data_IF_474020578858
#
_entry.id   IF_474020578858
#
_cell.length_a   1.000
_cell.length_b   1.000
_cell.length_c   1.000
_cell.angle_alpha   90.00
_cell.angle_beta   90.00
_cell.angle_gamma   90.00
#
_symmetry.space_group_name_H-M   'P 1'
#
loop_
_entity.id
_entity.type
_entity.pdbx_description
1 polymer ?
#
# COMPACT_ATOMS: atom_id res chain seq x y z
N UNK A 1 -14.64 13.19 -19.57
CA UNK A 1 -15.84 12.36 -20.74
C UNK A 1 -15.63 11.37 -20.57
N UNK A 2 -16.15 10.41 -20.22
CA UNK A 2 -17.11 9.32 -19.81
C UNK A 2 -15.97 7.93 -20.47
N UNK A 3 -15.06 7.17 -19.28
CA UNK A 3 -14.81 6.20 -19.98
C UNK A 3 -15.68 5.42 -20.71
N UNK A 4 -15.03 4.40 -21.76
CA UNK A 4 -15.92 3.96 -22.94
C UNK A 4 -16.22 2.32 -21.96
N UNK A 5 -15.32 2.39 -20.56
CA UNK A 5 -15.66 1.07 -19.62
C UNK A 5 -16.84 1.49 -18.86
N UNK A 6 -17.30 2.98 -18.85
CA UNK A 6 -18.49 3.29 -17.51
C UNK A 6 -19.66 2.51 -17.45
N UNK A 7 -20.68 1.89 -16.80
CA UNK A 7 -21.58 1.46 -16.96
C UNK A 7 -22.57 2.43 -16.69
N UNK A 8 -24.01 2.41 -17.89
CA UNK A 8 -25.06 3.13 -17.83
C UNK A 8 -25.86 2.83 -16.12
N UNK A 9 -26.54 3.93 -15.94
CA UNK A 9 -27.11 3.99 -14.62
C UNK A 9 -28.12 3.25 -14.84
N UNK A 10 -28.93 2.32 -15.79
CA UNK A 10 -29.57 1.66 -15.83
C UNK A 10 -29.29 0.32 -16.02
N UNK A 11 -28.00 0.23 -16.57
CA UNK A 11 -27.07 -1.01 -15.91
C UNK A 11 -26.60 -1.46 -14.64
N UNK A 12 -26.11 -0.44 -14.29
CA UNK A 12 -26.00 -0.01 -13.03
C UNK A 12 -27.11 -0.97 -11.81
N UNK A 13 -28.05 -0.43 -11.88
CA UNK A 13 -29.30 -0.66 -11.31
C UNK A 13 -29.64 -2.09 -11.27
N UNK A 14 -29.69 -2.46 -12.66
CA UNK A 14 -30.05 -4.08 -12.74
C UNK A 14 -29.26 -4.69 -12.30
N UNK A 15 -27.80 -4.66 -12.79
CA UNK A 15 -26.99 -5.45 -11.78
C UNK A 15 -26.87 -5.32 -10.18
N UNK A 16 -27.20 -4.45 -9.96
CA UNK A 16 -27.10 -4.86 -8.07
C UNK A 16 -27.92 -5.24 -8.02
N UNK A 17 -29.44 -5.11 -8.16
CA UNK A 17 -30.78 -5.36 -8.51
C UNK A 17 -30.79 -7.37 -8.39
N UNK A 18 -30.40 -7.55 -9.79
CA UNK A 18 -30.71 -8.63 -10.43
C UNK A 18 -29.25 -10.05 -9.72
N UNK A 19 -28.19 -9.22 -9.39
CA UNK A 19 -26.48 -10.07 -9.06
C UNK A 19 -26.27 -9.88 -7.48
N UNK A 20 -25.66 -8.07 -7.43
CA UNK A 20 -25.25 -7.86 -6.30
C UNK A 20 -25.90 -8.19 -4.96
N UNK A 21 -27.09 -7.66 -5.23
CA UNK A 21 -28.20 -7.85 -3.46
C UNK A 21 -28.65 -8.91 -3.41
N UNK A 22 -28.85 -10.05 -4.42
CA UNK A 22 -29.62 -10.79 -3.99
C UNK A 22 -28.04 -11.87 -3.37
N UNK A 23 -26.96 -12.01 -3.86
CA UNK A 23 -25.51 -12.35 -3.22
C UNK A 23 -25.17 -12.27 -1.70
N UNK A 24 -24.95 -10.59 -2.13
CA UNK A 24 -24.10 -9.83 -0.76
C UNK A 24 -25.70 -10.27 0.50
N UNK A 25 -26.88 -10.44 0.45
CA UNK A 25 -27.94 -10.22 1.50
C UNK A 25 -28.44 -11.99 1.44
N UNK A 26 -28.85 -12.58 1.21
CA UNK A 26 -29.00 -14.13 0.59
C UNK A 26 -29.25 -14.35 2.22
N UNK A 27 -28.21 -14.57 3.01
CA UNK A 27 -28.15 -15.23 4.25
C UNK A 27 -27.91 -14.60 5.25
N UNK A 28 -28.17 -12.91 5.18
CA UNK A 28 -28.32 -11.70 6.13
C UNK A 28 -29.59 -11.85 6.65
N UNK A 29 -29.61 -11.40 7.74
CA UNK A 29 -30.67 -11.36 8.84
C UNK A 29 -30.63 -9.75 9.32
N UNK A 30 -31.62 -8.71 9.09
CA UNK A 30 -31.37 -7.41 9.71
C UNK A 30 -31.84 -7.70 11.53
N UNK A 31 -31.40 -6.86 11.37
CA UNK A 31 -31.09 -6.66 13.36
C UNK A 31 -33.00 -6.35 13.74
N UNK A 32 -33.47 -7.04 14.99
CA UNK A 32 -34.44 -6.81 15.46
C UNK A 32 -34.68 -5.51 15.99
N UNK A 33 -35.72 -4.80 15.16
CA UNK A 33 -36.54 -3.92 15.99
C UNK A 33 -35.98 -3.21 17.21
N UNK A 34 -35.67 -2.32 17.35
CA UNK A 34 -35.05 -1.45 18.98
C UNK A 34 -33.48 -2.18 19.37
N UNK A 35 -33.06 -2.46 18.43
CA UNK A 35 -31.65 -3.14 17.98
C UNK A 35 -31.14 -2.04 17.04
N UNK A 36 -29.51 -1.16 17.37
CA UNK A 36 -28.90 -0.74 16.08
C UNK A 36 -28.12 -1.32 15.44
N UNK A 37 -27.79 -2.09 14.45
CA UNK A 37 -27.05 -2.27 13.65
C UNK A 37 -25.78 -1.94 13.75
N UNK A 38 -24.83 -2.52 13.30
CA UNK A 38 -23.47 -2.18 13.25
C UNK A 38 -22.97 -1.80 11.78
N UNK A 39 -22.09 -0.72 11.47
CA UNK A 39 -20.83 -0.76 10.69
C UNK A 39 -19.96 -0.78 11.06
N UNK A 40 -19.11 -1.86 10.44
CA UNK A 40 -17.69 -1.45 10.74
C UNK A 40 -16.98 -1.16 9.31
N UNK A 41 -15.65 -0.56 9.77
CA UNK A 41 -14.83 0.19 8.67
C UNK A 41 -13.64 -0.66 8.97
N UNK A 42 -13.03 -1.27 8.18
CA UNK A 42 -12.05 -2.38 8.08
C UNK A 42 -11.14 -1.96 7.52
N UNK A 43 -10.42 -1.14 8.06
CA UNK A 43 -9.07 -0.37 7.28
C UNK A 43 -7.81 -1.37 7.45
N UNK A 44 -6.66 -0.95 6.53
CA UNK A 44 -5.32 -1.41 6.37
C UNK A 44 -5.04 -1.29 4.89
N UNK A 45 -3.43 -1.02 5.03
CA UNK A 45 -2.95 -1.01 4.10
C UNK A 45 -2.85 -2.38 2.93
N UNK A 46 -2.25 -2.32 1.60
CA UNK A 46 -2.46 -3.35 0.66
C UNK A 46 -1.45 -4.65 1.66
N UNK A 47 -2.03 -5.70 0.95
CA UNK A 47 -1.37 -7.06 1.87
C UNK A 47 -1.01 -6.64 3.88
N UNK A 48 -1.90 -5.71 4.15
CA UNK A 48 -1.76 -5.85 6.07
C UNK A 48 -2.65 -7.17 6.53
N UNK A 49 -3.09 -8.09 5.50
CA UNK A 49 -3.77 -9.35 6.45
C UNK A 49 -5.39 -9.09 7.10
N UNK A 50 -6.02 -8.21 6.40
CA UNK A 50 -7.61 -7.88 6.93
C UNK A 50 -8.28 -8.56 6.86
N UNK A 51 -7.88 -10.26 6.00
CA UNK A 51 -8.56 -11.31 6.26
C UNK A 51 -9.35 -12.10 7.55
N UNK A 52 -7.69 -11.32 8.60
CA UNK A 52 -8.39 -12.57 9.84
C UNK A 52 -9.16 -11.47 10.69
N UNK A 53 -9.02 -10.31 10.35
CA UNK A 53 -9.89 -9.50 11.37
C UNK A 53 -10.95 -9.05 10.63
N UNK A 54 -11.42 -9.45 9.66
CA UNK A 54 -12.45 -9.98 8.81
C UNK A 54 -13.56 -11.09 9.49
N UNK A 55 -12.38 -12.24 9.51
CA UNK A 55 -13.12 -13.30 10.31
C UNK A 55 -13.51 -12.98 11.41
N UNK A 56 -12.69 -12.57 12.60
CA UNK A 56 -13.37 -12.27 13.96
C UNK A 56 -14.51 -10.88 13.86
N UNK A 57 -14.50 -10.20 13.26
CA UNK A 57 -15.91 -9.22 12.76
C UNK A 57 -16.92 -10.36 12.61
N UNK A 58 -17.19 -11.13 11.88
CA UNK A 58 -17.82 -11.90 11.22
C UNK A 58 -18.58 -12.94 12.63
N UNK A 59 -17.31 -13.40 12.96
CA UNK A 59 -17.57 -13.80 14.45
C UNK A 59 -18.42 -13.55 15.42
N UNK A 60 -17.82 -12.12 15.65
CA UNK A 60 -18.27 -11.61 17.15
C UNK A 60 -19.83 -11.22 16.36
N UNK A 61 -20.33 -10.65 15.67
CA UNK A 61 -21.32 -10.14 14.68
C UNK A 61 -22.16 -11.40 14.27
N UNK A 62 -22.06 -12.34 14.33
CA UNK A 62 -22.37 -13.43 13.67
C UNK A 62 -23.51 -13.54 12.06
N UNK A 63 -24.12 -14.39 11.75
CA UNK A 63 -24.74 -13.94 10.52
C UNK A 63 -25.60 -12.80 10.43
N UNK A 64 -24.99 -12.37 10.99
CA UNK A 64 -25.99 -10.58 10.87
C UNK A 64 -25.70 -9.39 10.73
N UNK A 65 -23.89 -9.36 10.06
CA UNK A 65 -23.00 -8.74 9.44
C UNK A 65 -22.73 -9.02 8.11
N UNK A 66 -23.12 -8.32 7.12
CA UNK A 66 -22.81 -8.41 5.59
C UNK A 66 -21.55 -8.10 5.46
N UNK A 67 -20.95 -8.48 4.75
CA UNK A 67 -19.08 -8.06 4.12
C UNK A 67 -19.33 -7.84 2.86
N UNK A 68 -18.84 -6.51 2.70
CA UNK A 68 -18.98 -5.55 1.65
C UNK A 68 -16.97 -5.62 0.99
N UNK A 69 -16.81 -6.25 0.65
CA UNK A 69 -15.25 -6.11 -0.47
C UNK A 69 -15.59 -5.32 -1.64
N UNK A 70 -15.32 -3.92 -1.98
CA UNK A 70 -15.79 -3.26 -3.00
C UNK A 70 -14.55 -3.51 -4.24
N UNK A 71 -13.49 -4.52 -3.80
CA UNK A 71 -12.75 -5.19 -5.17
C UNK A 71 -13.73 -6.18 -5.81
N UNK A 72 -14.51 -7.08 -4.90
CA UNK A 72 -15.47 -8.33 -5.30
C UNK A 72 -16.37 -7.71 -6.65
N UNK A 73 -16.77 -6.74 -6.15
CA UNK A 73 -17.69 -6.06 -6.96
C UNK A 73 -17.56 -5.41 -8.37
N UNK A 74 -16.05 -5.29 -8.53
CA UNK A 74 -15.37 -5.24 -9.89
C UNK A 74 -15.71 -6.80 -10.99
N UNK A 75 -15.64 -7.67 -10.24
CA UNK A 75 -16.15 -8.93 -11.06
C UNK A 75 -17.59 -9.06 -11.62
N UNK A 76 -18.17 -8.10 -11.50
CA UNK A 76 -19.56 -7.76 -11.93
C UNK A 76 -20.02 -6.89 -12.83
N UNK A 77 -19.04 -6.49 -13.08
CA UNK A 77 -18.72 -5.42 -14.31
C UNK A 77 -18.82 -6.45 -15.81
N UNK A 78 -19.88 -5.91 -16.60
CA UNK A 78 -19.87 -6.37 -17.64
C UNK A 78 -19.53 -6.39 -18.52
N UNK A 79 -18.17 -6.27 -18.81
CA UNK A 79 -16.64 -6.12 -19.92
C UNK A 79 -15.38 -6.55 -18.82
N UNK A 80 -15.74 -6.86 -17.38
CA UNK A 80 -14.58 -7.93 -16.68
C UNK A 80 -13.26 -8.34 -17.52
N UNK A 81 -14.48 -9.85 -18.34
CA UNK A 81 -13.19 -10.90 -18.55
C UNK A 81 -12.51 -9.88 -19.81
N UNK A 82 -13.12 -9.26 -20.65
CA UNK A 82 -12.37 -8.45 -21.56
C UNK A 82 -11.36 -7.68 -21.25
N UNK A 83 -11.56 -6.79 -20.17
CA UNK A 83 -10.28 -5.64 -19.43
C UNK A 83 -9.15 -6.70 -18.89
N UNK A 84 -10.04 -7.90 -17.89
CA UNK A 84 -8.58 -8.81 -17.59
C UNK A 84 -7.96 -9.31 -18.56
N UNK A 85 -8.11 -9.68 -19.84
CA UNK A 85 -7.62 -10.46 -21.15
C UNK A 85 -7.02 -9.40 -21.77
N UNK A 86 -7.63 -8.26 -22.37
CA UNK A 86 -6.42 -7.19 -22.98
C UNK A 86 -5.80 -5.53 -22.14
N UNK A 87 -6.43 -5.69 -21.24
CA UNK A 87 -5.95 -4.45 -20.32
C UNK A 87 -5.54 -4.72 -18.79
N UNK A 88 -4.98 -6.01 -18.37
CA UNK A 88 -5.14 -6.17 -16.94
C UNK A 88 -4.59 -5.17 -16.05
N UNK A 89 -3.74 -4.24 -16.33
CA UNK A 89 -2.71 -4.06 -15.60
C UNK A 89 -3.93 -2.14 -15.35
N UNK A 90 -4.71 -1.77 -16.32
CA UNK A 90 -5.64 -0.76 -16.11
C UNK A 90 -7.13 -1.31 -15.57
N UNK A 91 -7.17 -2.48 -14.83
CA UNK A 91 -8.90 -2.94 -14.55
C UNK A 91 -9.18 -1.90 -13.78
N UNK A 92 -8.39 -1.68 -12.71
CA UNK A 92 -8.84 -0.56 -11.63
C UNK A 92 -9.36 0.81 -12.07
N UNK A 93 -9.05 1.54 -13.03
CA UNK A 93 -9.43 2.41 -13.42
C UNK A 93 -10.74 2.34 -14.14
N UNK A 94 -10.55 1.40 -14.90
CA UNK A 94 -11.73 0.89 -15.54
C UNK A 94 -12.92 0.43 -15.42
N UNK A 95 -12.67 0.28 -13.77
CA UNK A 95 -14.15 -0.34 -13.43
C UNK A 95 -14.33 0.55 -12.29
N UNK A 96 -13.50 1.56 -11.85
CA UNK A 96 -13.62 2.15 -10.44
C UNK A 96 -15.08 2.85 -10.80
N UNK A 97 -15.85 3.48 -11.88
CA UNK A 97 -17.11 3.76 -12.04
C UNK A 97 -17.84 3.08 -10.84
N UNK A 98 -18.25 1.90 -11.85
CA UNK A 98 -19.32 1.05 -11.48
C UNK A 98 -18.97 0.30 -10.01
N UNK A 99 -17.91 -0.19 -9.59
CA UNK A 99 -17.40 -0.27 -8.22
C UNK A 99 -17.75 0.76 -7.13
N UNK A 100 -18.05 1.66 -7.29
CA UNK A 100 -18.31 3.15 -6.58
C UNK A 100 -19.79 2.99 -6.14
N UNK A 101 -20.43 2.83 -7.34
CA UNK A 101 -21.39 3.40 -7.45
C UNK A 101 -22.23 1.71 -6.77
N UNK A 102 -22.01 0.05 -6.91
CA UNK A 102 -22.59 -0.80 -5.91
C UNK A 102 -21.80 -0.47 -4.91
N UNK A 103 -20.84 -0.34 -4.38
CA UNK A 103 -20.62 0.11 -3.26
C UNK A 103 -21.59 0.79 -2.35
N UNK A 104 -21.87 2.24 -2.66
CA UNK A 104 -22.87 3.05 -2.05
C UNK A 104 -24.32 2.04 -1.93
N UNK A 105 -24.80 1.44 -3.35
CA UNK A 105 -25.72 1.16 -3.11
C UNK A 105 -26.35 -0.16 -2.24
N UNK A 106 -24.54 -0.70 -1.75
CA UNK A 106 -24.91 -2.09 -1.02
C UNK A 106 -25.27 -1.19 0.50
N UNK A 107 -24.18 -0.32 1.08
CA UNK A 107 -24.30 0.88 2.18
C UNK A 107 -25.37 0.94 1.97
N UNK A 108 -26.18 1.80 1.15
CA UNK A 108 -27.45 2.04 1.47
C UNK A 108 -28.75 1.52 1.79
N UNK A 109 -28.48 0.10 0.83
CA UNK A 109 -29.44 -1.05 1.03
C UNK A 109 -29.33 -1.79 2.49
N UNK A 110 -28.06 -1.70 2.76
CA UNK A 110 -28.04 -2.33 4.42
C UNK A 110 -28.73 -1.00 4.95
N UNK A 111 -28.13 0.57 4.90
CA UNK A 111 -28.86 0.86 6.30
C UNK A 111 -30.57 1.17 5.75
N UNK A 112 -31.21 0.95 4.98
CA UNK A 112 -32.59 1.39 4.57
C UNK A 112 -33.28 -0.28 5.10
N UNK A 113 -32.91 -1.04 5.46
CA UNK A 113 -33.64 -2.06 6.23
C UNK A 113 -32.60 -3.10 7.13
N UNK A 114 -31.73 -1.98 7.74
CA UNK A 114 -31.34 -2.55 8.95
C UNK A 114 -30.71 -3.76 8.95
N UNK A 115 -30.00 -3.74 7.90
CA UNK A 115 -28.26 -4.91 7.98
C UNK A 115 -27.59 -4.72 8.61
N UNK A 116 -26.55 -5.43 9.10
CA UNK A 116 -25.02 -4.74 9.74
C UNK A 116 -24.67 -4.80 8.62
N UNK A 117 -23.21 -4.22 8.44
CA UNK A 117 -22.39 -4.23 7.26
C UNK A 117 -20.67 -3.91 7.94
N UNK A 118 -19.40 -4.69 7.02
CA UNK A 118 -18.00 -4.66 7.55
C UNK A 118 -18.10 -3.84 6.04
N UNK A 119 -17.13 -2.98 5.69
CA UNK A 119 -16.43 -2.25 4.76
C UNK A 119 -15.37 -2.48 4.36
N UNK A 120 -14.54 -3.24 4.13
CA UNK A 120 -13.29 -3.54 3.74
C UNK A 120 -12.78 -2.06 2.90
N UNK A 121 -11.70 -1.59 3.46
CA UNK A 121 -11.27 -0.26 2.75
C UNK A 121 -9.72 -0.42 2.87
N UNK A 122 -8.44 1.00 2.23
CA UNK A 122 -7.54 1.50 2.37
C UNK A 122 -7.51 2.65 3.36
N UNK A 123 -8.39 3.28 3.62
CA UNK A 123 -9.14 4.86 3.99
C UNK A 123 -7.97 5.18 3.91
N UNK A 124 -7.62 5.91 2.65
CA UNK A 124 -6.98 6.59 1.53
C UNK A 124 -7.69 7.80 1.91
N UNK A 125 -8.94 8.45 2.03
CA UNK A 125 -9.55 9.08 1.81
C UNK A 125 -10.79 9.01 3.49
N UNK A 126 -10.31 9.60 4.61
CA UNK A 126 -10.81 10.11 5.24
C UNK A 126 -12.09 10.69 5.55
N UNK A 127 -12.18 11.76 4.48
CA UNK A 127 -13.37 12.58 4.36
C UNK A 127 -14.97 11.68 3.94
N UNK A 128 -14.52 10.70 2.90
CA UNK A 128 -15.58 9.45 2.58
C UNK A 128 -15.95 8.99 3.94
N UNK A 129 -14.73 7.89 4.77
CA UNK A 129 -15.27 7.24 5.76
C UNK A 129 -16.08 8.19 6.92
N UNK A 130 -15.51 8.76 7.33
CA UNK A 130 -16.34 10.27 8.05
C UNK A 130 -17.74 10.32 7.45
N UNK A 131 -17.93 10.72 6.16
CA UNK A 131 -19.17 10.60 5.46
C UNK A 131 -20.17 9.43 5.87
N UNK A 132 -19.35 8.07 5.41
CA UNK A 132 -20.16 6.78 5.65
C UNK A 132 -20.44 6.87 7.44
N UNK A 133 -19.86 7.51 7.97
CA UNK A 133 -20.13 7.33 9.65
C UNK A 133 -21.42 7.87 9.81
N UNK A 134 -21.23 9.19 9.07
CA UNK A 134 -22.79 10.24 9.30
C UNK A 134 -23.74 9.74 8.73
N UNK A 135 -23.84 9.47 7.43
CA UNK A 135 -24.88 8.71 6.93
C UNK A 135 -25.63 7.43 7.57
N UNK A 136 -24.62 6.84 8.01
CA UNK A 136 -25.22 5.63 9.20
C UNK A 136 -25.73 5.77 10.25
N UNK A 137 -25.42 6.79 10.96
CA UNK A 137 -25.63 7.24 12.21
C UNK A 137 -27.26 7.84 12.00
N UNK A 138 -27.40 7.85 10.85
CA UNK A 138 -28.99 8.42 10.70
C UNK A 138 -30.09 7.30 11.37
N UNK A 139 -31.04 7.90 11.60
CA UNK A 139 -32.23 6.77 11.69
C UNK A 139 -33.32 6.67 10.48
N UNK A 140 -33.57 5.43 9.99
CA UNK A 140 -34.67 4.78 9.39
C UNK A 140 -35.83 4.51 10.09
N UNK A 141 -37.08 5.39 10.08
CA UNK A 141 -37.88 5.28 10.55
C UNK A 141 -38.87 3.85 10.64
N UNK A 142 -39.25 3.31 11.51
CA UNK A 142 -39.53 1.81 11.44
C UNK A 142 -38.17 0.41 11.47
N UNK A 143 -37.78 1.04 11.24
CA UNK A 143 -36.16 0.09 11.20
C UNK A 143 -35.01 0.32 12.04
N UNK A 144 -34.50 1.61 12.40
CA UNK A 144 -33.32 1.40 13.65
C UNK A 144 -33.15 3.16 13.38
N UNK A 145 -32.66 3.47 14.72
CA UNK A 145 -32.24 4.31 15.32
C UNK A 145 -31.12 5.48 14.93
N UNK A 146 -30.25 4.35 14.40
CA UNK A 146 -29.01 4.59 13.48
C UNK A 146 -27.43 3.39 13.73
N UNK A 147 -26.93 3.29 12.91
CA UNK A 147 -25.96 2.33 13.28
C UNK A 147 -25.02 2.65 13.99
N UNK A 148 -24.35 1.58 14.91
CA UNK A 148 -23.28 1.78 15.83
C UNK A 148 -22.03 1.56 14.76
N UNK A 149 -20.98 3.05 14.75
CA UNK A 149 -20.23 2.73 13.94
C UNK A 149 -18.74 2.31 14.68
N UNK A 150 -18.02 1.35 14.06
CA UNK A 150 -16.95 0.77 14.73
C UNK A 150 -15.74 1.14 13.91
N UNK A 151 -14.57 1.45 14.11
CA UNK A 151 -13.65 1.36 13.27
C UNK A 151 -12.68 -0.02 13.80
N UNK A 152 -12.35 -0.75 12.75
CA UNK A 152 -11.39 -1.71 13.25
C UNK A 152 -9.87 -1.77 12.38
N UNK A 153 -8.96 -1.59 12.51
CA UNK A 153 -8.14 -0.99 11.72
C UNK A 153 -6.58 -2.12 11.97
N UNK A 154 -6.02 -2.70 10.99
CA UNK A 154 -4.65 -3.82 11.17
C UNK A 154 -3.70 -3.03 11.05
N UNK A 155 -2.76 -3.18 12.12
CA UNK A 155 -1.92 -3.24 12.23
C UNK A 155 -0.54 -3.60 11.71
N UNK A 156 0.08 -3.70 10.33
CA UNK A 156 0.97 -4.45 9.96
C UNK A 156 2.31 -3.95 9.67
N UNK A 157 3.83 -4.34 9.88
CA UNK A 157 4.63 -3.88 9.81
C UNK A 157 4.50 -3.17 8.07
N UNK A 158 5.64 -2.06 7.81
CA UNK A 158 5.76 -2.01 6.24
C UNK A 158 6.30 -2.94 5.26
N UNK A 159 7.54 -3.39 6.12
CA UNK A 159 8.70 -4.07 5.36
C UNK A 159 7.89 -5.88 4.87
N UNK A 160 6.90 -6.14 5.83
CA UNK A 160 6.50 -7.56 5.89
C UNK A 160 5.11 -7.06 4.89
N UNK A 161 4.23 -6.00 5.10
CA UNK A 161 3.29 -5.73 3.74
C UNK A 161 3.39 -5.46 2.86
N UNK A 162 4.37 -4.89 2.71
CA UNK A 162 5.12 -4.31 1.38
C UNK A 162 5.58 -6.08 0.52
N UNK A 163 6.42 -7.00 0.72
CA UNK A 163 6.69 -8.17 0.59
C UNK A 163 5.96 -9.27 0.33
N UNK A 164 4.87 -9.21 1.23
CA UNK A 164 3.58 -10.02 0.90
C UNK A 164 2.46 -9.46 -0.02
N UNK A 165 2.57 -8.24 -0.81
CA UNK A 165 2.21 -7.85 -1.63
C UNK A 165 3.09 -8.42 -3.13
N UNK A 166 3.72 -8.71 -3.10
CA UNK A 166 4.13 -9.64 -4.48
C UNK A 166 4.16 -10.90 -3.69
N UNK A 167 4.58 -11.21 -2.52
CA UNK A 167 3.77 -12.83 -2.45
C UNK A 167 2.71 -13.21 -2.86
N UNK A 168 1.82 -12.66 -2.49
CA UNK A 168 -0.11 -13.28 -2.95
C UNK A 168 -0.44 -12.70 -4.41
N UNK A 169 0.78 -12.12 -5.01
CA UNK A 169 0.47 -11.69 -6.65
C UNK A 169 1.42 -13.19 -7.63
N UNK A 170 2.44 -13.57 -6.57
CA UNK A 170 3.07 -14.56 -7.09
C UNK A 170 2.68 -16.19 -6.90
N UNK A 171 1.79 -16.59 -5.73
CA UNK A 171 1.22 -17.13 -5.72
C UNK A 171 0.70 -18.03 -6.68
N UNK A 172 0.62 -19.75 -6.05
CA UNK A 172 0.06 -20.65 -6.74
C UNK A 172 -1.65 -21.51 -5.96
N UNK A 173 -2.78 -21.98 -6.82
CA UNK A 173 -2.93 -21.24 -8.40
C UNK A 173 -3.03 -19.58 -7.52
N UNK A 174 -2.60 -18.92 -8.64
CA UNK A 174 -2.64 -17.22 -8.40
C UNK A 174 -3.56 -16.67 -7.82
N UNK A 175 -3.19 -16.30 -6.55
CA UNK A 175 -4.33 -15.61 -5.93
C UNK A 175 -5.31 -14.67 -6.40
N UNK A 176 -6.31 -13.71 -5.53
CA UNK A 176 -7.03 -12.19 -6.36
C UNK A 176 -6.32 -11.45 -6.42
N UNK A 177 -4.44 -11.42 -5.95
CA UNK A 177 -3.42 -11.00 -6.09
C UNK A 177 -2.97 -10.25 -7.28
N UNK A 178 -4.24 -9.08 -7.82
CA UNK A 178 -3.51 -8.49 -8.65
C UNK A 178 -2.10 -7.67 -8.23
N UNK A 179 -1.12 -7.41 -9.33
CA UNK A 179 0.06 -6.34 -9.47
C UNK A 179 -0.38 -5.02 -8.55
N UNK A 180 -0.08 -4.62 -7.54
CA UNK A 180 -0.12 -4.06 -6.71
C UNK A 180 1.34 -2.59 -7.08
N UNK A 181 1.35 -1.37 -7.35
CA UNK A 181 3.07 -0.73 -6.80
C UNK A 181 3.05 -0.39 -5.77
N UNK A 182 4.47 -0.48 -5.39
CA UNK A 182 4.92 0.28 -3.46
C UNK A 182 4.53 1.55 -3.20
N UNK A 183 4.26 2.11 -4.42
CA UNK A 183 4.20 3.58 -4.32
C UNK A 183 2.09 3.86 -3.77
N UNK A 184 1.67 3.02 -4.31
CA UNK A 184 0.05 2.82 -3.68
C UNK A 184 0.05 2.21 -2.07
N UNK A 185 1.62 0.91 -2.11
CA UNK A 185 1.01 0.45 -0.76
C UNK A 185 1.69 1.16 0.32
N UNK A 186 2.51 2.08 0.17
CA UNK A 186 3.56 3.08 1.21
C UNK A 186 2.32 4.82 1.25
N UNK A 187 1.76 5.21 0.23
CA UNK A 187 0.53 6.01 0.20
C UNK A 187 -0.19 5.88 1.26
N UNK A 188 -0.87 4.73 1.10
CA UNK A 188 -1.97 3.51 2.08
C UNK A 188 -1.43 4.07 3.47
N UNK A 189 0.05 3.01 3.81
CA UNK A 189 0.53 2.92 5.17
C UNK A 189 0.60 4.29 5.78
N UNK A 190 0.84 5.44 5.05
CA UNK A 190 1.27 6.42 5.45
C UNK A 190 0.27 7.91 5.70
N UNK A 191 -0.40 7.49 4.57
CA UNK A 191 -2.06 8.25 5.40
C UNK A 191 -3.09 7.10 6.97
N UNK A 192 -2.26 6.37 6.69
CA UNK A 192 -3.63 5.56 7.90
C UNK A 192 -3.59 6.18 9.09
N UNK A 193 -2.54 6.10 10.01
CA UNK A 193 -2.28 7.07 11.15
C UNK A 193 -3.29 7.99 11.06
N UNK A 194 -2.79 9.06 9.86
CA UNK A 194 -3.87 10.51 10.32
C UNK A 194 -5.67 9.90 10.19
N UNK A 195 -6.12 9.03 9.09
CA UNK A 195 -7.56 8.92 8.91
C UNK A 195 -8.01 8.19 9.90
N UNK A 196 -7.19 7.65 10.95
CA UNK A 196 -7.51 6.91 12.30
C UNK A 196 -7.39 7.76 13.34
N UNK A 197 -6.98 9.14 12.99
CA UNK A 197 -6.95 9.97 14.45
C UNK A 197 -8.21 10.89 14.32
N UNK A 198 -8.75 11.19 12.10
CA UNK A 198 -9.62 11.98 11.89
C UNK A 198 -11.43 11.18 12.65
N UNK A 199 -10.82 9.96 12.16
CA UNK A 199 -12.11 8.87 12.46
C UNK A 199 -12.40 9.45 14.20
N UNK A 200 -11.44 8.75 14.75
CA UNK A 200 -11.81 8.54 16.48
C UNK A 200 -12.07 9.76 16.66
N UNK A 201 -11.81 11.10 15.92
CA UNK A 201 -12.09 12.75 16.54
C UNK A 201 -13.76 12.61 15.70
N UNK A 202 -14.25 12.03 15.21
CA UNK A 202 -15.52 11.88 15.02
C UNK A 202 -16.57 11.63 15.80
N UNK A 203 -17.74 12.37 15.86
CA UNK A 203 -18.18 11.95 17.04
C UNK A 203 -19.45 10.58 16.67
N UNK A 204 -19.75 10.63 15.80
CA UNK A 204 -20.36 9.30 15.24
C UNK A 204 -19.51 8.02 15.21
N UNK A 205 -18.50 8.17 15.69
CA UNK A 205 -17.58 6.94 15.65
C UNK A 205 -17.53 6.05 17.15
N UNK A 206 -18.79 5.13 17.40
CA UNK A 206 -18.40 4.76 18.83
C UNK A 206 -17.53 3.59 19.35
N UNK A 207 -16.43 2.78 18.52
CA UNK A 207 -15.43 2.43 18.92
C UNK A 207 -14.24 2.43 17.85
N UNK A 208 -13.18 1.81 18.55
CA UNK A 208 -11.74 1.92 17.48
C UNK A 208 -10.81 1.24 17.60
N UNK A 209 -10.88 0.14 17.44
CA UNK A 209 -10.35 -1.07 17.67
C UNK A 209 -8.36 -1.32 16.64
N UNK A 210 -7.94 -1.35 17.36
CA UNK A 210 -6.24 -1.41 16.18
C UNK A 210 -5.73 -2.58 16.38
N UNK A 211 -5.67 -4.05 15.77
CA UNK A 211 -5.23 -4.91 15.85
C UNK A 211 -4.19 -5.05 14.58
N UNK A 212 -3.33 -6.89 15.60
CA UNK A 212 -2.18 -6.86 14.41
C UNK A 212 -2.82 -8.08 13.80
N UNK A 213 -2.04 -8.39 12.80
CA UNK A 213 -2.51 -10.05 11.82
C UNK A 213 -2.69 -11.05 13.00
N UNK A 214 -2.23 -11.10 13.68
CA UNK A 214 -2.34 -12.49 15.03
C UNK A 214 -3.51 -12.30 15.72
N UNK A 215 -4.57 -11.28 15.77
CA UNK A 215 -5.59 -10.69 16.63
C UNK A 215 -5.70 -10.55 17.51
N UNK A 216 -4.23 -10.38 17.68
CA UNK A 216 -4.27 -9.54 19.53
C UNK A 216 -4.58 -8.10 19.49
N UNK A 217 -5.29 -7.04 20.31
CA UNK A 217 -5.60 -5.88 20.16
C UNK A 217 -4.69 -5.22 20.80
N UNK A 218 -4.17 -4.34 20.47
CA UNK A 218 -3.18 -3.35 20.83
C UNK A 218 -3.91 -1.97 21.40
N UNK A 219 -5.48 -1.55 21.12
CA UNK A 219 -6.10 -0.51 21.37
C UNK A 219 -7.32 -1.02 20.95
N UNK A 220 -8.29 -0.51 21.98
CA UNK A 220 -9.81 -0.53 22.07
C UNK A 220 -10.06 0.19 22.83
N UNK A 221 -10.92 1.30 22.63
CA UNK A 221 -11.81 2.40 23.12
C UNK A 221 -13.33 2.55 22.53
N UNK A 222 -14.20 2.86 23.25
CA UNK A 222 -15.51 3.13 23.27
C UNK A 222 -15.89 4.12 23.57
N UNK A 223 -16.84 4.84 23.28
CA UNK A 223 -17.45 5.88 24.13
C UNK A 223 -18.94 5.71 25.10
N UNK A 224 -19.11 5.77 25.50
CA UNK A 224 -20.05 6.19 27.03
C UNK A 224 -21.23 6.28 26.18
N UNK A 225 -22.39 6.21 27.33
CA UNK A 225 -23.86 6.82 26.58
C UNK A 225 -23.76 8.49 26.98
N UNK A 226 -22.57 8.78 27.57
CA UNK A 226 -22.53 10.51 27.49
C UNK A 226 -21.75 10.63 26.63
N UNK A 227 -21.66 10.20 25.27
CA UNK A 227 -20.58 10.71 24.05
C UNK A 227 -19.02 10.71 24.64
N UNK A 228 -18.45 10.36 25.58
CA UNK A 228 -17.30 10.40 25.63
C UNK A 228 -16.33 9.20 25.99
N UNK A 229 -15.35 9.19 25.15
CA UNK A 229 -14.44 8.19 24.97
C UNK A 229 -14.34 7.56 26.80
N UNK A 230 -13.76 6.37 26.48
CA UNK A 230 -13.81 5.45 28.01
C UNK A 230 -12.48 5.48 28.50
N UNK A 231 -11.89 5.74 27.45
CA UNK A 231 -10.19 6.26 27.48
C UNK A 231 -9.46 7.41 26.86
N UNK A 232 -8.38 7.84 27.28
CA UNK A 232 -7.64 9.03 26.39
C UNK A 232 -7.49 8.16 24.71
N UNK A 233 -8.27 9.42 24.05
CA UNK A 233 -8.02 8.97 22.32
C UNK A 233 -6.48 8.89 22.06
N UNK A 234 -5.99 7.47 21.98
CA UNK A 234 -4.74 7.41 21.04
C UNK A 234 -4.59 6.59 19.97
N UNK A 235 -5.65 6.45 19.08
CA UNK A 235 -5.89 5.12 18.48
C UNK A 235 -4.39 5.19 16.92
N UNK A 236 -4.26 6.63 16.92
CA UNK A 236 -3.45 6.80 15.43
C UNK A 236 -1.84 6.54 16.61
N UNK A 237 -1.51 6.31 17.40
CA UNK A 237 -0.17 6.49 18.57
C UNK A 237 -0.25 4.47 18.54
N UNK A 238 -1.13 4.28 18.72
CA UNK A 238 -1.21 2.79 19.29
C UNK A 238 -1.22 1.97 17.72
N UNK A 239 -1.83 2.49 16.60
CA UNK A 239 -1.36 1.56 15.19
C UNK A 239 -0.19 2.09 14.66
N UNK A 240 1.00 3.14 15.34
CA UNK A 240 2.12 3.48 15.01
C UNK A 240 3.04 2.56 15.40
N UNK A 241 2.97 2.48 16.90
CA UNK A 241 3.06 1.24 17.83
C UNK A 241 3.45 -0.12 17.55
N UNK A 242 1.97 -0.49 17.27
CA UNK A 242 1.70 -2.13 16.94
C UNK A 242 2.17 -2.25 15.27
N UNK A 243 2.69 -1.17 14.61
CA UNK A 243 3.57 -1.53 13.20
C UNK A 243 5.38 -1.10 13.68
N UNK A 244 5.11 -1.06 14.56
CA UNK A 244 6.73 -0.68 14.40
C UNK A 244 7.29 0.45 14.17
N UNK A 245 6.60 1.52 13.62
CA UNK A 245 7.04 2.18 13.06
C UNK A 245 8.38 3.17 13.23
N UNK A 246 9.51 3.08 12.12
CA UNK A 246 10.76 3.52 12.52
C UNK A 246 11.55 2.76 13.14
N UNK A 247 11.34 1.26 12.54
CA UNK A 247 12.37 0.08 13.48
C UNK A 247 12.11 -0.92 12.46
N UNK A 248 12.65 -1.92 12.09
CA UNK A 248 12.71 -3.28 11.94
C UNK A 248 12.13 -4.15 12.86
N UNK A 249 10.74 -4.81 12.43
CA UNK A 249 9.96 -4.93 13.23
C UNK A 249 10.38 -6.69 13.84
N UNK A 250 11.30 -7.23 13.49
CA UNK A 250 11.73 -8.44 12.82
C UNK A 250 12.52 -8.85 14.25
N UNK A 251 12.76 -9.75 14.84
CA UNK A 251 13.38 -10.93 15.33
C UNK A 251 14.53 -11.59 14.28
N UNK A 252 15.56 -12.32 14.61
CA UNK A 252 16.30 -12.50 13.77
C UNK A 252 16.05 -13.72 12.75
N UNK A 253 15.30 -14.70 13.43
CA UNK A 253 14.43 -15.76 12.84
C UNK A 253 13.75 -15.19 11.17
N UNK A 254 12.41 -14.17 12.09
CA UNK A 254 11.72 -13.13 11.35
C UNK A 254 12.52 -12.70 9.82
N UNK A 255 13.32 -11.75 10.10
CA UNK A 255 13.90 -11.29 9.54
C UNK A 255 15.04 -12.08 8.78
N UNK A 256 15.21 -13.43 8.81
CA UNK A 256 15.94 -14.43 7.61
C UNK A 256 15.03 -15.20 6.66
N UNK A 257 13.48 -15.04 7.89
CA UNK A 257 12.79 -15.72 6.91
C UNK A 257 12.02 -14.79 5.52
N UNK A 258 12.27 -13.25 5.88
CA UNK A 258 11.58 -12.39 5.18
C UNK A 258 12.83 -11.73 3.98
N UNK A 259 14.26 -12.24 4.11
CA UNK A 259 14.68 -12.17 3.23
C UNK A 259 14.74 -13.62 2.54
N UNK A 260 14.52 -14.85 3.24
CA UNK A 260 14.60 -16.06 1.76
C UNK A 260 13.28 -15.78 0.96
N UNK A 261 12.10 -15.30 1.48
CA UNK A 261 10.63 -14.70 0.76
C UNK A 261 11.52 -13.46 -0.33
N UNK A 262 11.63 -12.84 0.20
CA UNK A 262 12.69 -11.57 -0.87
C UNK A 262 13.47 -12.31 -1.70
N UNK A 263 14.10 -13.18 -1.84
CA UNK A 263 14.54 -13.83 -2.67
C UNK A 263 13.94 -14.45 -3.53
N UNK A 264 13.32 -15.55 -3.06
CA UNK A 264 12.19 -16.15 -3.89
C UNK A 264 11.33 -15.77 -4.85
N UNK A 265 10.54 -14.70 -4.29
CA UNK A 265 9.63 -13.48 -4.77
C UNK A 265 10.82 -12.85 -6.46
N UNK A 266 11.91 -12.65 -5.84
CA UNK A 266 12.49 -11.80 -7.09
C UNK A 266 13.05 -13.27 -8.19
N UNK A 267 13.32 -13.93 -7.41
CA UNK A 267 13.51 -15.38 -8.97
C UNK A 267 11.86 -16.12 -9.15
N UNK A 268 11.16 -16.18 -8.94
CA UNK A 268 9.51 -16.16 -9.44
C UNK A 268 9.38 -15.15 -10.17
N UNK A 269 9.58 -14.02 -9.81
CA UNK A 269 9.36 -12.91 -11.25
C UNK A 269 9.84 -12.84 -12.06
N UNK A 270 11.22 -12.88 -11.84
CA UNK A 270 12.20 -13.21 -13.43
C UNK A 270 11.94 -14.63 -14.44
N UNK A 271 11.97 -15.53 -13.26
CA UNK A 271 10.67 -16.98 -14.08
C UNK A 271 9.93 -16.99 -14.73
N UNK A 272 8.97 -16.20 -14.10
CA UNK A 272 7.82 -16.14 -15.12
C UNK A 272 7.49 -15.07 -16.14
N UNK A 273 8.85 -13.62 -16.28
CA UNK A 273 9.25 -13.17 -17.21
C UNK A 273 8.50 -11.73 -16.98
N UNK A 274 8.18 -11.69 -15.70
CA UNK A 274 7.39 -10.43 -15.22
C UNK A 274 8.47 -9.38 -14.50
N UNK A 275 9.64 -8.99 -14.26
CA UNK A 275 9.75 -8.20 -14.34
C UNK A 275 10.38 -7.45 -14.99
N UNK A 276 9.40 -5.63 -15.39
CA UNK A 276 9.48 -5.42 -16.20
C UNK A 276 9.11 -3.86 -15.53
N UNK A 277 9.12 -2.85 -16.55
CA UNK A 277 9.33 -1.24 -16.12
C UNK A 277 7.88 -1.23 -15.05
N UNK A 278 7.03 -1.86 -14.92
CA UNK A 278 5.83 -1.99 -14.40
C UNK A 278 6.11 -2.70 -12.64
N UNK A 279 6.97 -3.67 -12.78
CA UNK A 279 7.04 -4.60 -11.83
C UNK A 279 8.37 -4.13 -10.89
N UNK A 280 9.41 -4.02 -11.51
CA UNK A 280 11.20 -3.21 -11.05
C UNK A 280 11.12 -2.13 -9.92
N UNK A 281 10.05 -1.38 -10.19
CA UNK A 281 10.28 -0.36 -9.03
C UNK A 281 10.33 -0.81 -7.78
N UNK A 282 8.58 -1.63 -7.89
CA UNK A 282 8.45 -2.42 -6.45
C UNK A 282 10.02 -3.32 -5.87
N UNK A 283 9.94 -3.91 -6.58
CA UNK A 283 11.31 -5.06 -6.45
C UNK A 283 12.70 -3.77 -5.80
N UNK A 284 12.54 -2.54 -6.37
CA UNK A 284 13.69 -1.86 -5.89
C UNK A 284 13.69 -1.05 -4.94
N UNK A 285 12.37 -0.82 -4.24
CA UNK A 285 11.41 -0.47 -3.17
C UNK A 285 12.10 -1.54 -1.92
N UNK A 286 12.08 -2.78 -2.43
CA UNK A 286 12.04 -3.96 -1.60
C UNK A 286 13.10 -4.02 -1.14
N UNK A 287 14.35 -4.19 -2.10
CA UNK A 287 15.33 -4.55 -1.83
C UNK A 287 16.08 -3.75 -0.94
N UNK A 288 15.83 -2.08 -1.12
CA UNK A 288 16.07 -1.00 0.13
C UNK A 288 15.54 -1.70 1.20
N UNK A 289 14.72 -2.91 1.60
CA UNK A 289 13.98 -3.22 2.58
C UNK A 289 14.90 -4.43 2.98
N UNK A 290 15.40 -5.19 1.90
CA UNK A 290 16.30 -6.09 2.34
C UNK A 290 17.76 -5.73 2.78
N UNK A 291 18.17 -4.28 2.53
CA UNK A 291 19.43 -4.02 3.08
C UNK A 291 19.15 -3.70 4.62
N UNK A 292 18.07 -3.03 5.23
CA UNK A 292 17.74 -3.30 6.52
C UNK A 292 17.45 -4.01 7.58
N UNK A 293 16.89 -5.07 6.53
CA UNK A 293 16.49 -6.54 7.08
C UNK A 293 17.79 -7.15 7.54
N UNK A 294 18.56 -7.24 6.95
CA UNK A 294 19.81 -7.95 6.40
C UNK A 294 20.55 -7.74 8.02
N UNK A 295 20.60 -6.41 8.68
CA UNK A 295 21.46 -5.74 9.88
C UNK A 295 21.13 -6.41 10.95
N UNK A 296 19.52 -7.15 10.78
CA UNK A 296 19.05 -8.22 11.89
C UNK A 296 19.10 -9.42 11.64
N UNK A 297 19.05 -10.13 10.61
CA UNK A 297 19.36 -11.14 9.91
C UNK A 297 20.42 -11.63 10.46
N UNK A 298 21.25 -10.50 9.98
CA UNK A 298 22.76 -11.51 10.41
C UNK A 298 23.67 -10.38 11.39
N UNK A 299 22.78 -9.79 12.31
CA UNK A 299 23.66 -9.40 13.70
C UNK A 299 24.98 -10.01 13.66
N UNK A 300 25.13 -11.30 13.66
CA UNK A 300 25.84 -12.44 14.48
C UNK A 300 26.73 -13.08 13.64
N UNK A 301 26.49 -12.58 12.26
CA UNK A 301 26.75 -13.30 10.73
C UNK A 301 27.61 -12.74 9.93
N UNK A 302 28.87 -11.89 10.68
CA UNK A 302 29.48 -11.34 9.28
C UNK A 302 29.77 -11.56 8.14
N UNK A 303 29.94 -12.78 7.67
CA UNK A 303 30.30 -13.63 6.51
C UNK A 303 29.01 -13.75 6.05
N UNK A 304 27.93 -13.77 6.08
CA UNK A 304 26.50 -13.92 5.88
C UNK A 304 26.41 -11.98 5.40
N UNK A 305 26.71 -11.42 6.57
CA UNK A 305 26.49 -10.04 5.88
C UNK A 305 26.94 -9.56 4.59
N UNK A 306 28.04 -9.61 4.58
CA UNK A 306 29.49 -9.14 3.42
C UNK A 306 28.61 -10.22 2.02
N UNK A 307 28.02 -11.60 2.06
CA UNK A 307 27.39 -12.36 1.12
C UNK A 307 26.18 -11.41 0.54
N UNK A 308 25.66 -10.95 1.89
CA UNK A 308 24.20 -10.13 1.20
C UNK A 308 24.67 -9.06 0.06
N UNK A 309 25.70 -7.69 1.47
CA UNK A 309 25.97 -6.82 0.55
C UNK A 309 26.63 -7.13 -1.09
N UNK A 310 27.49 -8.47 -0.96
CA UNK A 310 28.24 -8.90 -2.56
C UNK A 310 26.67 -8.89 -3.48
N UNK A 311 25.68 -9.61 -2.91
CA UNK A 311 24.61 -10.39 -3.83
C UNK A 311 23.83 -9.12 -4.21
N UNK A 312 23.26 -8.11 -2.93
CA UNK A 312 22.71 -7.54 -3.29
C UNK A 312 23.06 -6.35 -4.30
N UNK A 313 24.52 -5.47 -4.74
CA UNK A 313 24.44 -5.21 -5.79
C UNK A 313 24.83 -5.88 -7.31
N UNK A 314 24.71 -6.86 -7.29
CA UNK A 314 24.35 -7.85 -8.61
C UNK A 314 22.65 -7.43 -8.59
N UNK A 315 22.18 -7.73 -7.38
CA UNK A 315 20.55 -7.76 -7.76
C UNK A 315 19.88 -6.90 -8.01
N UNK A 316 20.58 -5.76 -7.53
CA UNK A 316 20.09 -4.05 -7.75
C UNK A 316 20.14 -3.88 -9.79
N UNK A 317 20.97 -4.35 -10.06
CA UNK A 317 21.28 -4.15 -11.48
C UNK A 317 20.54 -5.00 -11.97
N UNK A 318 20.46 -6.24 -11.67
CA UNK A 318 19.22 -7.22 -12.44
C UNK A 318 17.78 -5.96 -12.07
N UNK A 319 17.38 -6.08 -11.00
CA UNK A 319 16.24 -5.04 -11.26
C UNK A 319 15.98 -3.67 -11.71
N UNK A 320 17.50 -3.15 -12.36
CA UNK A 320 17.39 -1.73 -13.50
C UNK A 320 17.78 -2.24 -14.46
N UNK A 321 17.95 -3.71 -14.67
CA UNK A 321 17.58 -4.34 -16.11
C UNK A 321 16.26 -4.00 -16.76
N UNK A 322 15.52 -5.12 -15.47
CA UNK A 322 14.49 -5.73 -15.66
C UNK A 322 13.41 -4.11 -16.00
N UNK A 323 13.89 -2.85 -15.38
CA UNK A 323 13.18 -1.69 -15.51
C UNK A 323 13.13 -1.03 -17.07
N UNK A 324 14.32 -1.49 -17.57
CA UNK A 324 14.47 -1.12 -18.82
C UNK A 324 13.83 -2.03 -19.83
N UNK A 325 13.47 -2.96 -19.46
CA UNK A 325 13.15 -3.69 -20.43
C UNK A 325 14.00 -5.05 -21.00
N UNK A 326 15.09 -5.11 -20.21
CA UNK A 326 15.96 -6.23 -21.06
C UNK A 326 14.86 -7.68 -20.63
N UNK A 327 15.24 -8.65 -21.49
CA UNK A 327 14.27 -9.64 -21.26
C UNK A 327 14.72 -10.52 -19.98
N UNK A 328 13.98 -11.09 -19.63
CA UNK A 328 14.12 -12.17 -18.21
C UNK A 328 14.18 -13.27 -18.68
N UNK A 329 14.61 -14.01 -19.48
CA UNK A 329 15.58 -14.72 -20.17
C UNK A 329 17.24 -14.93 -20.23
N UNK A 330 16.87 -13.50 -20.54
CA UNK A 330 19.02 -12.76 -19.96
C UNK A 330 19.58 -12.12 -18.94
N UNK A 331 18.62 -12.44 -17.70
CA UNK A 331 18.78 -11.79 -16.44
C UNK A 331 19.06 -13.37 -15.62
N UNK A 332 20.20 -12.96 -14.80
CA UNK A 332 20.42 -13.94 -13.42
C UNK A 332 18.76 -14.11 -12.19
N UNK A 333 18.04 -15.21 -12.49
CA UNK A 333 16.92 -15.09 -11.13
C UNK A 333 17.50 -15.25 -10.14
N UNK A 334 19.26 -15.53 -9.33
CA UNK A 334 19.70 -15.15 -8.07
C UNK A 334 20.80 -14.93 -8.63
N UNK A 335 21.64 -13.76 -7.59
CA UNK A 335 22.81 -13.07 -7.35
C UNK A 335 24.13 -14.48 -7.65
N UNK A 336 23.70 -15.49 -6.95
CA UNK A 336 24.79 -17.12 -6.95
C UNK A 336 24.78 -17.87 -8.50
N UNK A 337 23.77 -17.45 -9.72
CA UNK A 337 24.21 -17.69 -10.84
C UNK A 337 24.62 -17.11 -11.44
N UNK A 338 25.30 -15.46 -10.89
CA UNK A 338 25.96 -14.69 -11.87
C UNK A 338 27.42 -14.61 -11.18
N UNK A 339 27.52 -15.29 -9.83
CA UNK A 339 28.44 -15.12 -8.94
C UNK A 339 29.77 -16.03 -9.46
N UNK A 340 28.88 -17.59 -10.00
CA UNK A 340 29.46 -18.94 -10.77
C UNK A 340 29.38 -19.23 -11.94
N UNK A 341 28.88 -17.68 -12.92
CA UNK A 341 28.98 -17.74 -14.13
C UNK A 341 30.55 -17.63 -15.19
N UNK A 342 30.54 -18.11 -16.04
CA UNK A 342 31.47 -17.78 -16.98
C UNK A 342 32.19 -16.42 -16.74
N UNK A 343 33.16 -16.50 -17.47
CA UNK A 343 34.02 -14.95 -17.85
C UNK A 343 32.86 -14.36 -18.85
N UNK A 344 32.63 -15.01 -19.89
CA UNK A 344 31.80 -15.03 -21.39
C UNK A 344 30.66 -14.51 -20.46
N UNK A 345 29.95 -15.39 -19.68
CA UNK A 345 28.46 -14.79 -19.07
C UNK A 345 28.02 -13.50 -18.46
N UNK A 346 29.15 -13.32 -17.55
CA UNK A 346 29.63 -12.40 -17.10
C UNK A 346 29.72 -11.08 -17.71
N UNK A 347 30.37 -11.16 -19.02
CA UNK A 347 30.74 -10.18 -19.27
C UNK A 347 29.49 -9.58 -20.61
N UNK A 348 29.18 -10.79 -21.20
CA UNK A 348 27.44 -10.73 -21.50
C UNK A 348 26.18 -10.29 -20.79
N UNK A 349 26.42 -10.34 -19.37
CA UNK A 349 25.57 -9.53 -18.53
C UNK A 349 25.72 -8.36 -18.27
N UNK A 350 26.93 -7.48 -17.87
CA UNK A 350 27.07 -6.33 -18.46
C UNK A 350 27.21 -5.33 -19.42
N UNK A 351 27.59 -5.97 -20.37
CA UNK A 351 27.41 -5.70 -22.05
C UNK A 351 25.41 -5.05 -22.21
N UNK A 352 24.66 -6.08 -21.53
CA UNK A 352 23.43 -6.12 -21.67
C UNK A 352 22.41 -5.10 -20.79
N UNK A 353 23.72 -4.62 -19.59
CA UNK A 353 22.91 -3.65 -18.45
C UNK A 353 23.51 -2.29 -19.44
N UNK A 354 24.45 -2.47 -19.72
CA UNK A 354 25.75 -1.60 -20.01
C UNK A 354 25.13 -0.46 -21.41
N UNK A 355 24.43 -1.46 -22.34
CA UNK A 355 23.12 -1.26 -23.51
C UNK A 355 22.31 -0.62 -22.75
N UNK A 356 21.71 -0.82 -22.17
CA UNK A 356 20.45 -0.56 -21.53
C UNK A 356 20.23 1.01 -20.84
N UNK A 357 21.78 0.62 -20.59
CA UNK A 357 22.15 2.43 -19.56
C UNK A 357 22.20 3.51 -20.37
N UNK A 358 22.81 2.96 -21.85
CA UNK A 358 23.31 3.65 -22.84
C UNK A 358 22.00 5.04 -24.09
N UNK A 359 21.00 3.37 -24.13
CA UNK A 359 20.30 3.80 -24.73
C UNK A 359 19.21 5.66 -24.20
N UNK A 360 19.27 4.84 -22.79
CA UNK A 360 18.92 6.49 -22.32
C UNK A 360 19.76 7.47 -21.67
N UNK A 361 21.08 7.90 -21.92
CA UNK A 361 22.01 8.92 -21.63
C UNK A 361 21.89 9.49 -22.68
N UNK A 362 20.73 9.81 -23.68
CA UNK A 362 20.69 10.99 -24.01
C UNK A 362 19.44 11.87 -23.50
N UNK A 363 19.02 11.45 -22.25
CA UNK A 363 17.88 12.20 -21.55
C UNK A 363 18.11 12.55 -19.78
N UNK A 364 19.86 12.38 -19.38
CA UNK A 364 20.37 12.46 -17.83
C UNK A 364 21.01 13.74 -18.09
N UNK A 365 21.22 14.61 -16.90
CA UNK A 365 22.19 15.32 -16.54
C UNK A 365 23.22 15.12 -16.41
N UNK A 366 24.29 15.96 -16.76
CA UNK A 366 25.64 15.32 -17.11
C UNK A 366 26.56 15.21 -15.70
N UNK A 367 26.09 15.53 -14.01
CA UNK A 367 26.41 15.03 -12.74
C UNK A 367 26.95 13.59 -12.56
N UNK A 368 25.42 13.00 -12.80
CA UNK A 368 25.13 11.61 -12.56
C UNK A 368 25.84 10.37 -13.89
N UNK A 369 26.53 10.90 -15.09
CA UNK A 369 27.29 10.31 -15.81
C UNK A 369 28.72 10.56 -15.20
N UNK A 370 29.00 11.44 -14.69
CA UNK A 370 30.28 11.52 -14.34
C UNK A 370 30.37 10.88 -12.97
N UNK A 371 29.49 10.70 -12.38
CA UNK A 371 29.29 9.75 -11.15
C UNK A 371 29.67 8.39 -11.38
N UNK A 372 29.10 7.59 -12.49
CA UNK A 372 29.50 6.72 -13.09
C UNK A 372 30.60 6.37 -13.43
N UNK A 373 30.80 7.20 -14.28
CA UNK A 373 32.60 6.96 -14.64
C UNK A 373 33.86 6.81 -13.42
N UNK A 374 33.23 7.87 -12.32
CA UNK A 374 34.56 7.56 -11.63
C UNK A 374 34.74 6.32 -10.34
N UNK A 375 33.41 5.93 -10.56
CA UNK A 375 32.80 4.22 -10.20
C UNK A 375 33.81 3.44 -10.89
N UNK A 376 33.64 3.60 -12.10
CA UNK A 376 34.35 2.72 -13.37
C UNK A 376 35.11 2.63 -13.15
N UNK A 377 36.43 3.66 -12.46
CA UNK A 377 37.95 4.27 -12.28
C UNK A 377 38.34 3.79 -11.41
N UNK A 378 37.12 2.89 -10.60
CA UNK A 378 38.00 2.68 -8.80
C UNK A 378 38.72 3.80 -8.02
N UNK A 379 38.44 4.65 -8.54
CA UNK A 379 38.65 6.31 -7.83
C UNK A 379 37.17 6.41 -6.56
N UNK A 380 38.39 6.30 -4.92
CA UNK A 380 36.96 6.87 -3.90
C UNK A 380 36.63 8.32 -4.11
N UNK A 381 35.33 8.13 -3.85
CA UNK A 381 34.64 9.75 -3.63
C UNK A 381 36.05 10.86 -2.67
N UNK A 382 36.07 11.80 -3.10
CA UNK A 382 37.07 12.80 -2.13
C UNK A 382 36.36 13.10 -0.90
N UNK A 383 37.20 12.86 0.60
CA UNK A 383 37.07 12.42 1.45
C UNK A 383 36.36 14.20 1.53
N UNK A 384 35.39 14.55 2.30
CA UNK A 384 34.93 16.12 2.99
C UNK A 384 35.58 15.77 4.27
N UNK A 385 36.95 16.06 4.52
CA UNK A 385 37.71 15.98 5.19
C UNK A 385 37.31 17.76 5.63
N UNK A 386 37.58 18.13 7.41
CA UNK A 386 36.98 19.20 8.26
C UNK A 386 37.45 20.36 8.03
N UNK A 387 36.97 21.45 8.58
CA UNK A 387 37.29 22.69 8.91
C UNK A 387 36.24 23.75 7.63
N UNK A 388 35.76 24.92 8.02
CA UNK A 388 35.51 25.43 8.96
C UNK A 388 34.91 26.65 8.57
N UNK A 389 34.17 27.02 9.79
CA UNK A 389 32.71 28.33 9.62
C UNK A 389 33.95 29.71 9.40
N UNK A 390 33.36 30.72 8.73
CA UNK A 390 32.71 31.94 10.01
C UNK A 390 31.39 32.45 9.49
N UNK A 391 30.99 33.11 10.57
CA UNK A 391 30.42 34.38 10.62
C UNK A 391 31.36 35.50 10.86
N UNK A 392 30.68 36.67 11.46
CA UNK A 392 29.92 37.55 9.99
C UNK A 392 30.75 39.06 9.71
N UNK A 393 30.26 39.74 9.83
CA UNK A 393 30.68 41.36 9.67
C UNK A 393 31.15 42.22 8.45
N UNK A 394 30.41 43.08 7.68
CA UNK A 394 30.33 44.59 7.48
C UNK A 394 31.60 44.95 6.33
N UNK A 395 30.51 46.13 5.76
CA UNK A 395 31.12 47.00 5.61
C UNK A 395 31.68 47.07 4.06
N UNK A 396 31.38 49.01 3.28
CA UNK A 396 30.35 49.35 3.04
C UNK A 396 31.03 50.09 1.81
N UNK A 397 30.00 50.71 0.97
CA UNK A 397 30.23 52.07 0.50
C UNK A 397 30.76 51.79 -0.96
N UNK A 398 29.58 52.02 -1.88
CA UNK A 398 29.97 53.50 -2.73
C UNK A 398 28.56 53.24 -3.82
N UNK A 399 27.56 54.52 -3.89
CA UNK A 399 27.22 55.68 -4.54
C UNK A 399 27.16 55.22 -5.78
N UNK A 400 26.28 55.76 -6.79
CA UNK A 400 24.88 56.50 -7.02
C UNK A 400 23.82 56.17 -8.17
N UNK A 401 22.82 56.59 -8.04
CA UNK A 401 21.81 57.45 -7.83
C UNK A 401 20.97 57.83 -8.51
N UNK A 402 19.61 57.57 -9.08
CA UNK A 402 18.82 58.31 -9.43
C UNK A 402 17.56 57.90 -9.44
N UNK A 403 16.33 58.51 -8.79
CA UNK A 403 15.29 59.02 -8.82
C UNK A 403 14.30 58.46 -9.46
N UNK A 404 12.88 57.22 -8.66
CA UNK A 404 11.82 57.85 -8.32
C UNK A 404 10.57 56.77 -8.52
N UNK A 405 9.80 57.25 -7.58
CA UNK A 405 8.50 56.42 -6.75
C UNK A 405 7.63 56.38 -7.23
N UNK A 406 6.40 56.66 -6.95
CA UNK A 406 5.78 55.04 -6.33
C UNK A 406 4.60 54.41 -7.09
N UNK A 407 3.94 53.04 -6.64
CA UNK A 407 2.78 52.75 -7.36
C UNK A 407 2.46 50.97 -7.02
N UNK A 408 1.46 51.15 -5.60
CA UNK A 408 0.13 50.21 -5.86
C UNK A 408 0.73 48.82 -5.19
N UNK A 409 0.49 48.62 -3.91
CA UNK A 409 -0.15 47.67 -3.05
C UNK A 409 -1.50 47.24 -3.79
N UNK A 410 -1.85 45.92 -3.86
CA UNK A 410 -3.05 44.97 -3.51
C UNK A 410 -2.82 43.27 -3.16
#
# INVERSE_FOLDING_TARGET
>A
MANEFDVSPEELQRIFDELIQPRLFRNAKPYPRGERPVLVQLGGQLAAGKSHALNDIVVRHGGRIVQLSPDQLRTFHPRYEEIMRDRPHEMVPLTSQAMYVWSDMVRQYAHQHGYGIVVEGTFRSPEYLVQYAQEAAQPVPGVHDGFLNEIVVVATPREQSALDMVGRYLADPPGEGRWADIGGHDATFDQLPLSVEILENTPQIDRVIVTDRAGTIHYDNSRGPDGAWQQPARAAEALREARSEGKIPFNAEQAQKWLNAYWKNSADLIAREELNPTTAPTMLALHQHADRVAHVAYADDPERMAQHETWQKVQKIVFQAGERGVPNTQLPRHPEEFMNASKEEKTRFYALVAGALKETSQDLPKDAVEAVKRAQQGVAPPMRGTSTSPSPQAAADKRQGREKDPGLER
#
